data_IF_077834456598
#
_entry.id   IF_077834456598
#
_cell.length_a   1.000
_cell.length_b   1.000
_cell.length_c   1.000
_cell.angle_alpha   90.00
_cell.angle_beta   90.00
_cell.angle_gamma   90.00
#
_symmetry.space_group_name_H-M   'P 1'
#
loop_
_entity.id
_entity.type
_entity.pdbx_description
1 polymer ?
#
# COMPACT_ATOMS: atom_id res chain seq x y z
N UNK A 1 -20.92 -14.75 21.53
CA UNK A 1 -21.24 -14.39 19.59
C UNK A 1 -20.73 -15.05 18.36
N UNK A 2 -21.55 -15.52 17.83
CA UNK A 2 -21.27 -16.65 16.51
C UNK A 2 -20.53 -15.81 15.65
N UNK A 3 -19.47 -16.61 15.68
CA UNK A 3 -18.29 -16.71 14.55
C UNK A 3 -19.45 -16.52 12.93
N UNK A 4 -18.87 -15.09 12.68
CA UNK A 4 -19.16 -14.97 11.21
C UNK A 4 -18.75 -15.77 10.42
N UNK A 5 -19.61 -16.58 9.94
CA UNK A 5 -19.05 -17.63 8.47
C UNK A 5 -18.82 -16.57 7.40
N UNK A 6 -17.83 -16.45 7.30
CA UNK A 6 -17.36 -15.60 5.89
C UNK A 6 -17.65 -17.38 4.65
N UNK A 7 -18.64 -17.31 3.99
CA UNK A 7 -19.33 -17.92 3.21
C UNK A 7 -19.12 -17.54 1.92
N UNK A 8 -18.35 -17.17 0.79
CA UNK A 8 -18.40 -16.42 -0.16
C UNK A 8 -19.05 -17.37 -1.02
N UNK A 9 -19.88 -18.51 -1.15
CA UNK A 9 -21.00 -18.93 -1.90
C UNK A 9 -21.28 -18.40 -3.41
N UNK A 10 -21.53 -16.94 -2.91
CA UNK A 10 -22.70 -16.30 -3.77
C UNK A 10 -21.02 -15.69 -5.14
N UNK A 11 -20.25 -15.13 -4.51
CA UNK A 11 -18.98 -14.80 -5.83
C UNK A 11 -18.04 -15.93 -6.80
N UNK A 12 -18.32 -17.34 -6.39
CA UNK A 12 -18.47 -18.09 -7.55
C UNK A 12 -18.90 -19.38 -8.09
N UNK A 13 -19.91 -18.94 -8.68
CA UNK A 13 -21.33 -19.80 -9.05
C UNK A 13 -21.76 -20.56 -8.70
N UNK A 14 -21.99 -20.03 -7.09
CA UNK A 14 -22.54 -20.78 -6.09
C UNK A 14 -21.80 -22.61 -5.78
N UNK A 15 -20.59 -22.30 -6.05
CA UNK A 15 -19.67 -23.39 -5.61
C UNK A 15 -19.45 -23.20 -4.26
N UNK A 16 -20.03 -24.22 -3.25
CA UNK A 16 -19.79 -23.67 -1.59
C UNK A 16 -17.84 -23.43 -1.57
N UNK A 17 -17.99 -22.50 -1.22
CA UNK A 17 -16.23 -22.21 -0.82
C UNK A 17 -16.16 -21.15 0.40
N UNK A 18 -15.18 -21.28 1.32
CA UNK A 18 -15.07 -20.56 2.25
C UNK A 18 -13.29 -20.91 2.57
N UNK A 19 -12.47 -19.38 2.88
CA UNK A 19 -11.08 -19.51 3.02
C UNK A 19 -11.20 -19.13 4.63
N UNK A 20 -9.41 -20.06 5.00
CA UNK A 20 -8.64 -19.34 6.03
C UNK A 20 -7.15 -19.44 5.85
N UNK A 21 -6.85 -19.03 7.04
CA UNK A 21 -5.50 -19.30 7.14
C UNK A 21 -5.32 -20.77 6.87
N UNK A 22 -3.58 -20.92 6.25
CA UNK A 22 -3.19 -22.13 6.55
C UNK A 22 -3.22 -23.23 7.68
N UNK A 23 -3.57 -24.54 7.76
CA UNK A 23 -4.37 -25.36 8.73
C UNK A 23 -4.89 -24.90 9.75
N UNK A 24 -6.10 -23.54 9.14
CA UNK A 24 -6.71 -23.06 9.63
C UNK A 24 -6.25 -22.20 11.43
N UNK A 25 -4.91 -21.59 11.04
CA UNK A 25 -4.48 -20.88 11.63
C UNK A 25 -5.25 -20.07 12.29
N UNK A 26 -4.96 -19.21 13.60
CA UNK A 26 -5.71 -18.00 14.53
C UNK A 26 -7.58 -18.38 14.28
N UNK A 27 -8.04 -19.39 14.18
CA UNK A 27 -8.92 -20.12 14.20
C UNK A 27 -9.45 -20.24 15.74
N UNK A 28 -10.42 -19.97 16.85
CA UNK A 28 -11.28 -20.23 17.88
C UNK A 28 -11.32 -21.91 17.97
N UNK A 29 -11.77 -22.23 16.85
CA UNK A 29 -12.09 -23.94 17.06
C UNK A 29 -11.02 -24.49 16.48
N UNK A 30 -11.71 -25.46 17.31
CA UNK A 30 -9.81 -26.58 17.56
C UNK A 30 -10.31 -27.66 16.34
N UNK A 31 -9.44 -27.56 14.99
CA UNK A 31 -9.85 -28.22 14.16
C UNK A 31 -8.65 -29.40 14.15
N UNK A 32 -8.31 -29.83 14.86
CA UNK A 32 -7.46 -31.42 14.79
C UNK A 32 -7.99 -31.82 15.33
N UNK A 33 -9.49 -32.05 15.97
CA UNK A 33 -10.21 -33.54 16.43
C UNK A 33 -10.46 -33.50 14.89
N UNK A 34 -10.94 -32.93 14.31
CA UNK A 34 -11.88 -33.38 12.79
C UNK A 34 -10.84 -33.90 11.44
N UNK A 35 -9.27 -33.03 11.60
CA UNK A 35 -8.45 -33.48 10.76
C UNK A 35 -7.22 -34.02 11.25
N UNK A 36 -6.65 -35.21 10.89
CA UNK A 36 -4.88 -35.84 11.16
C UNK A 36 -4.24 -34.59 10.20
N UNK A 37 -3.47 -34.51 10.70
CA UNK A 37 -2.11 -33.55 9.81
C UNK A 37 -1.78 -31.94 10.28
N UNK A 38 -2.83 -31.47 10.60
CA UNK A 38 -3.29 -30.03 10.61
C UNK A 38 -1.92 -29.90 11.87
N UNK A 39 -0.93 -29.06 11.36
CA UNK A 39 0.04 -28.28 12.17
C UNK A 39 0.33 -26.39 12.08
N UNK A 40 -0.93 -25.70 12.57
CA UNK A 40 -0.99 -24.53 12.81
C UNK A 40 -0.18 -24.14 13.24
N UNK A 41 0.88 -23.48 12.63
CA UNK A 41 2.18 -22.43 13.04
C UNK A 41 2.47 -21.23 13.03
N UNK A 42 2.94 -19.95 13.49
CA UNK A 42 2.90 -18.76 12.70
C UNK A 42 3.87 -18.37 11.63
N UNK A 43 5.20 -19.07 11.75
CA UNK A 43 6.17 -18.98 10.85
C UNK A 43 5.79 -18.88 9.49
N UNK A 44 4.66 -20.22 9.29
CA UNK A 44 4.46 -20.34 7.97
C UNK A 44 3.05 -20.80 7.49
N UNK A 45 1.71 -19.89 8.53
CA UNK A 45 1.10 -19.61 8.19
C UNK A 45 0.11 -18.50 8.54
N UNK A 46 0.89 -17.57 9.17
CA UNK A 46 0.49 -15.81 9.15
C UNK A 46 0.59 -15.58 7.87
N UNK A 47 0.05 -14.59 7.90
CA UNK A 47 -0.17 -13.82 6.41
C UNK A 47 0.43 -12.49 6.97
N UNK A 48 1.71 -12.33 6.57
CA UNK A 48 2.48 -10.87 6.14
C UNK A 48 2.08 -9.90 5.52
N UNK A 49 1.77 -8.49 5.59
CA UNK A 49 2.14 -7.39 4.62
C UNK A 49 2.99 -6.42 6.01
N UNK A 50 4.10 -6.05 5.04
CA UNK A 50 5.11 -5.09 5.56
C UNK A 50 5.10 -3.84 4.78
N UNK A 51 4.95 -3.21 5.79
CA UNK A 51 4.31 -1.23 4.93
C UNK A 51 5.38 -0.46 5.20
N UNK A 52 5.66 0.36 4.63
CA UNK A 52 6.37 1.42 4.34
C UNK A 52 5.58 2.78 5.17
N UNK A 53 5.73 3.19 6.63
CA UNK A 53 5.01 4.41 7.19
C UNK A 53 4.36 5.46 6.33
N UNK A 54 5.11 5.85 5.69
CA UNK A 54 5.54 7.44 5.21
C UNK A 54 4.48 7.27 3.59
N UNK A 55 4.96 6.40 2.85
CA UNK A 55 4.56 6.12 1.80
C UNK A 55 3.44 5.26 1.44
N UNK A 56 3.12 4.28 2.42
CA UNK A 56 2.13 3.09 2.62
C UNK A 56 2.50 2.17 1.58
N UNK A 57 3.51 2.37 1.11
CA UNK A 57 4.45 1.30 -0.23
C UNK A 57 4.12 0.09 0.51
N UNK A 58 3.63 -1.62 0.23
CA UNK A 58 4.30 -2.54 1.01
C UNK A 58 5.52 -3.06 0.29
N UNK A 59 6.38 -2.95 1.41
CA UNK A 59 7.95 -3.54 1.13
C UNK A 59 8.23 -5.27 0.85
N UNK A 60 7.16 -6.00 1.46
CA UNK A 60 7.33 -7.68 1.88
C UNK A 60 5.28 -7.71 2.32
N UNK A 61 5.43 -8.56 1.32
CA UNK A 61 4.04 -9.17 0.81
C UNK A 61 3.87 -10.78 1.10
N UNK A 62 3.98 -11.62 1.99
CA UNK A 62 3.43 -12.48 2.07
C UNK A 62 2.02 -13.21 2.60
N UNK A 63 1.27 -14.02 1.35
CA UNK A 63 -0.49 -13.60 1.37
C UNK A 63 -0.75 -15.15 1.42
N UNK A 64 -1.21 -15.61 2.44
CA UNK A 64 -1.33 -17.30 3.02
C UNK A 64 -2.74 -17.21 3.18
N UNK A 65 -3.29 -18.25 2.43
CA UNK A 65 -4.74 -18.84 2.84
C UNK A 65 -4.64 -19.99 2.03
N UNK A 66 -5.86 -20.95 2.85
CA UNK A 66 -6.78 -22.19 2.36
C UNK A 66 -8.25 -21.92 1.82
N UNK A 67 -8.09 -22.77 0.63
CA UNK A 67 -9.58 -22.82 0.39
C UNK A 67 -9.88 -24.32 1.35
N UNK A 68 -10.94 -23.88 0.83
CA UNK A 68 -11.89 -24.67 2.54
C UNK A 68 -13.55 -25.27 1.57
N UNK A 69 -13.95 -26.48 1.29
CA UNK A 69 -15.18 -26.62 0.67
C UNK A 69 -16.18 -26.94 1.90
N UNK A 70 -17.33 -26.62 2.28
CA UNK A 70 -18.34 -26.16 3.20
C UNK A 70 -19.38 -26.91 2.76
N UNK A 71 -19.62 -28.43 3.30
CA UNK A 71 -21.04 -29.18 2.49
C UNK A 71 -21.59 -28.97 3.51
N UNK A 72 -22.90 -29.08 3.14
CA UNK A 72 -24.52 -28.88 3.96
C UNK A 72 -24.79 -30.00 4.03
N UNK A 73 -26.35 -30.23 4.87
CA UNK A 73 -26.58 -31.66 5.37
C UNK A 73 -26.64 -32.40 3.59
N UNK A 74 -26.41 -33.77 3.75
CA UNK A 74 -26.15 -34.27 2.41
C UNK A 74 -27.05 -35.47 2.38
N UNK A 75 -28.10 -35.33 3.23
CA UNK A 75 -29.62 -35.94 3.79
C UNK A 75 -30.36 -35.71 2.33
N UNK A 76 -30.58 -36.90 2.08
CA UNK A 76 -31.26 -37.50 0.74
C UNK A 76 -30.00 -38.11 -1.05
N UNK A 77 -28.87 -37.97 -0.56
CA UNK A 77 -27.47 -38.41 -1.14
C UNK A 77 -26.93 -39.92 -0.87
N UNK A 78 -26.22 -40.21 -1.49
CA UNK A 78 -26.05 -41.60 -1.23
C UNK A 78 -25.28 -41.75 -0.14
N UNK A 79 -25.35 -43.03 1.03
CA UNK A 79 -24.61 -42.81 1.96
C UNK A 79 -23.28 -42.69 1.65
N UNK A 80 -22.32 -42.80 1.31
CA UNK A 80 -20.69 -42.84 1.14
C UNK A 80 -20.95 -41.39 0.88
N UNK A 81 -21.82 -40.09 0.33
CA UNK A 81 -21.72 -38.69 0.50
C UNK A 81 -22.25 -37.89 1.92
N UNK A 82 -23.56 -38.96 2.66
CA UNK A 82 -23.98 -38.53 4.48
C UNK A 82 -22.85 -38.65 5.60
N UNK A 83 -21.68 -39.08 4.69
CA UNK A 83 -20.51 -39.11 5.84
C UNK A 83 -19.78 -38.18 5.61
N UNK A 84 -20.00 -36.81 4.71
CA UNK A 84 -19.47 -35.58 4.70
C UNK A 84 -20.30 -34.78 5.07
N UNK A 85 -21.44 -34.71 5.50
CA UNK A 85 -22.88 -34.29 6.11
C UNK A 85 -22.09 -33.04 6.52
N UNK A 86 -22.58 -31.94 6.78
CA UNK A 86 -22.03 -30.96 7.93
C UNK A 86 -20.39 -30.76 7.92
N UNK A 87 -19.80 -31.04 7.16
CA UNK A 87 -18.37 -31.09 7.51
C UNK A 87 -17.76 -29.72 6.68
N UNK A 88 -16.50 -29.60 6.57
CA UNK A 88 -15.97 -28.77 6.26
C UNK A 88 -14.75 -29.26 5.85
N UNK A 89 -14.21 -29.28 3.89
CA UNK A 89 -13.28 -30.21 3.46
C UNK A 89 -11.97 -29.42 3.01
N UNK A 90 -10.93 -28.80 4.18
CA UNK A 90 -9.50 -28.74 3.84
C UNK A 90 -9.07 -28.92 2.24
N UNK A 91 -8.83 -28.19 1.06
CA UNK A 91 -8.29 -29.09 -0.14
C UNK A 91 -6.86 -28.40 -0.39
N UNK A 92 -6.74 -27.27 -0.51
CA UNK A 92 -5.18 -26.79 -0.35
C UNK A 92 -5.47 -25.44 0.23
N UNK A 93 -3.62 -25.32 0.51
CA UNK A 93 -3.26 -23.82 1.39
C UNK A 93 -2.31 -23.54 -0.39
N UNK A 94 -2.13 -22.09 -0.58
CA UNK A 94 -1.41 -21.61 -1.19
C UNK A 94 -0.71 -20.50 -0.49
N UNK A 95 1.20 -20.20 -0.66
CA UNK A 95 1.47 -18.53 -0.87
C UNK A 95 1.80 -17.68 -1.96
N UNK A 96 1.15 -16.78 -1.85
CA UNK A 96 2.02 -15.50 -2.75
C UNK A 96 2.55 -15.27 -1.91
N UNK A 97 3.63 -15.31 -2.48
CA UNK A 97 4.95 -14.56 -2.00
C UNK A 97 5.23 -12.98 -3.11
N UNK A 98 5.25 -11.91 -2.48
CA UNK A 98 5.84 -10.74 -3.85
C UNK A 98 7.52 -10.78 -3.26
N UNK A 99 8.64 -10.69 -4.23
CA UNK A 99 9.68 -11.49 -4.40
C UNK A 99 9.77 -9.81 -3.71
N UNK A 100 11.13 -9.82 -3.78
CA UNK A 100 12.30 -8.66 -3.00
C UNK A 100 11.73 -7.87 -4.30
N UNK A 101 11.53 -6.40 -4.01
CA UNK A 101 11.17 -5.14 -5.03
C UNK A 101 12.49 -5.05 -5.73
N UNK A 102 12.56 -4.99 -7.28
CA UNK A 102 14.09 -4.55 -7.98
C UNK A 102 14.90 -3.18 -7.30
N UNK A 103 15.88 -3.48 -6.92
CA UNK A 103 16.75 -2.45 -6.21
C UNK A 103 16.61 -0.75 -6.72
N UNK A 104 16.18 -0.91 -8.11
CA UNK A 104 15.81 0.29 -8.59
C UNK A 104 14.93 1.07 -8.01
N UNK A 105 13.96 0.29 -7.62
CA UNK A 105 12.18 0.86 -7.18
C UNK A 105 12.77 1.49 -5.72
N UNK A 106 13.16 0.10 -5.38
CA UNK A 106 13.79 0.43 -3.32
C UNK A 106 14.49 2.08 -3.18
N UNK A 107 15.52 1.96 -4.66
CA UNK A 107 16.16 3.37 -4.25
C UNK A 107 15.65 4.18 -4.48
N UNK A 108 14.73 4.64 -5.71
CA UNK A 108 13.65 5.83 -5.82
C UNK A 108 12.77 5.59 -4.54
N UNK A 109 12.26 4.91 -3.94
CA UNK A 109 11.49 5.14 -3.03
C UNK A 109 12.00 5.64 -1.65
N UNK A 110 13.44 5.19 -1.43
CA UNK A 110 14.17 5.71 -0.59
C UNK A 110 15.15 7.13 -0.67
N UNK A 111 14.74 7.30 -1.95
CA UNK A 111 15.11 8.56 -1.94
C UNK A 111 14.13 9.65 -2.29
N UNK A 112 12.84 9.31 -2.48
CA UNK A 112 11.57 10.09 -2.66
C UNK A 112 11.32 10.21 -0.71
N UNK A 113 11.55 9.09 0.54
CA UNK A 113 11.18 9.45 1.67
C UNK A 113 12.25 9.40 2.46
N UNK A 114 13.42 9.74 1.93
CA UNK A 114 14.35 10.30 3.09
C UNK A 114 15.13 11.45 2.54
N UNK A 115 14.97 11.81 1.36
CA UNK A 115 15.74 12.47 0.74
C UNK A 115 15.06 13.87 0.24
N UNK A 116 13.92 13.64 -0.57
CA UNK A 116 13.15 14.30 -0.83
C UNK A 116 12.44 15.51 0.12
N UNK A 117 11.73 15.30 1.55
CA UNK A 117 11.41 15.87 2.55
C UNK A 117 12.70 16.74 3.17
N UNK A 118 13.48 16.54 3.05
CA UNK A 118 15.10 17.75 3.25
C UNK A 118 15.07 18.08 1.94
N UNK A 119 15.46 18.40 1.09
CA UNK A 119 15.93 18.65 0.01
C UNK A 119 14.97 19.42 -0.57
N UNK A 120 14.08 19.46 0.02
CA UNK A 120 12.46 19.95 -0.86
C UNK A 120 12.35 22.06 -0.66
N UNK A 121 12.34 21.69 1.31
CA UNK A 121 12.31 23.33 1.78
C UNK A 121 13.61 24.28 1.65
N UNK A 122 14.91 23.57 1.61
CA UNK A 122 15.70 23.44 1.14
C UNK A 122 16.12 24.78 -0.06
N UNK A 123 15.61 23.38 -1.08
CA UNK A 123 15.62 24.12 -2.47
C UNK A 123 14.36 25.43 -2.66
N UNK A 124 13.30 25.49 -1.88
CA UNK A 124 12.57 26.18 -1.92
C UNK A 124 12.69 27.32 -1.26
N UNK A 125 13.57 27.75 -0.10
CA UNK A 125 13.88 28.75 0.71
C UNK A 125 14.75 29.67 -0.69
N UNK A 126 16.29 28.30 -0.95
CA UNK A 126 16.78 29.08 -1.73
C UNK A 126 16.51 29.66 -2.92
N UNK A 127 15.63 29.26 -3.75
CA UNK A 127 14.86 29.76 -4.96
C UNK A 127 14.45 31.13 -4.43
N UNK A 128 13.29 31.03 -3.39
CA UNK A 128 12.64 32.24 -2.45
C UNK A 128 13.58 33.58 -2.78
N UNK A 129 14.80 33.26 -2.18
CA UNK A 129 15.75 33.92 -1.93
C UNK A 129 16.71 34.77 -3.41
N UNK A 130 16.46 33.92 -3.85
CA UNK A 130 16.98 34.38 -5.23
C UNK A 130 16.06 34.95 -6.33
N UNK A 131 14.55 34.66 -5.55
CA UNK A 131 13.90 35.58 -6.79
C UNK A 131 13.60 36.90 -5.91
N UNK A 132 13.79 37.62 -4.73
CA UNK A 132 13.96 38.28 -3.80
C UNK A 132 14.85 39.42 -4.53
N UNK A 133 16.23 38.74 -4.51
CA UNK A 133 17.49 39.22 -4.95
C UNK A 133 17.28 40.23 -6.39
N UNK A 134 16.65 39.27 -7.36
CA UNK A 134 16.58 39.36 -8.66
C UNK A 134 15.36 40.58 -8.66
N UNK A 135 14.65 40.53 -7.92
CA UNK A 135 13.24 41.28 -8.17
C UNK A 135 14.10 43.01 -7.08
N UNK A 136 14.83 42.71 -6.75
CA UNK A 136 15.53 44.63 -5.81
C UNK A 136 16.34 44.81 -6.99
N UNK A 137 16.88 44.02 -7.38
CA UNK A 137 18.28 44.42 -8.65
C UNK A 137 17.09 44.93 -9.54
N UNK A 138 16.43 44.34 -10.45
CA UNK A 138 15.14 45.05 -11.43
C UNK A 138 14.55 46.57 -10.98
N UNK A 139 14.32 46.59 -9.62
CA UNK A 139 13.78 47.61 -9.13
C UNK A 139 15.13 48.53 -9.05
N UNK A 140 16.29 48.60 -8.16
CA UNK A 140 17.31 49.38 -8.41
C UNK A 140 17.43 49.92 -9.99
N UNK A 141 17.46 49.15 -10.66
CA UNK A 141 17.82 49.22 -12.60
C UNK A 141 16.76 50.76 -13.05
N UNK A 142 15.38 50.28 -12.55
CA UNK A 142 14.21 50.85 -13.17
C UNK A 142 14.26 52.01 -12.75
N UNK A 143 14.42 52.53 -11.11
CA UNK A 143 14.76 53.69 -10.92
C UNK A 143 15.67 54.39 -11.09
N UNK A 144 17.26 53.94 -11.70
CA UNK A 144 18.38 54.56 -12.21
C UNK A 144 18.03 54.81 -13.93
N UNK A 145 17.43 54.71 -14.75
CA UNK A 145 16.94 54.47 -15.76
C UNK A 145 15.61 55.68 -15.33
N UNK A 146 14.63 55.85 -14.81
CA UNK A 146 13.80 56.75 -14.71
C UNK A 146 14.72 58.18 -13.85
N UNK A 147 15.40 57.79 -13.48
CA UNK A 147 16.34 59.05 -12.83
C UNK A 147 16.98 59.74 -13.91
N UNK A 148 18.02 58.89 -14.95
CA UNK A 148 18.59 59.37 -15.98
C UNK A 148 18.11 60.09 -16.77
N UNK A 149 16.78 59.37 -17.70
CA UNK A 149 15.49 60.08 -18.56
C UNK A 149 15.08 61.66 -17.83
N UNK A 150 14.91 61.52 -16.39
CA UNK A 150 14.70 62.74 -16.18
C UNK A 150 15.67 63.80 -16.23
N UNK A 151 17.14 63.68 -15.90
CA UNK A 151 17.83 64.23 -15.55
C UNK A 151 18.49 65.00 -17.41
N UNK A 152 18.09 63.93 -18.13
CA UNK A 152 18.22 64.18 -19.77
C UNK A 152 17.28 65.40 -19.98
N UNK A 153 15.65 65.02 -19.93
CA UNK A 153 15.11 66.05 -19.57
C UNK A 153 15.27 67.47 -19.43
N UNK A 154 15.48 66.98 -18.27
CA UNK A 154 15.88 68.94 -17.47
C UNK A 154 17.14 69.26 -18.24
N UNK A 155 18.08 69.29 -18.39
CA UNK A 155 19.03 69.39 -18.97
C UNK A 155 18.91 69.62 -20.48
N UNK A 156 18.11 69.43 -21.27
CA UNK A 156 17.66 69.78 -22.39
C UNK A 156 16.55 70.78 -22.99
N UNK A 157 15.65 70.67 -21.23
CA UNK A 157 14.72 71.83 -21.14
C UNK A 157 15.38 73.38 -20.69
N UNK A 158 16.75 72.88 -19.91
CA UNK A 158 17.43 74.50 -19.13
C UNK A 158 18.13 74.95 -20.85
N UNK A 159 18.75 73.74 -21.66
CA UNK A 159 19.47 74.38 -22.70
C UNK A 159 18.39 75.47 -23.88
N UNK A 160 17.09 75.21 -23.86
CA UNK A 160 16.26 75.92 -24.63
C UNK A 160 15.84 77.15 -24.26
#
# INVERSE_FOLDING_TARGET
MPARKCFWSKIYNDVPSAFSLPHFYGSTYNWSEHFEGLSPNQKDHEAIIVIEPISGIPIEEKYRFQSNIPLPDMAGYSKELQRFSKMVIPTFWYEYDLDDLPPMVLFFMRFNVHVTPIAQPICTVFLLLFTIWCFLYTCVTLKGVKISHLLLNLLNYKSK
#
